data_IF_327018782294
#
_entry.id   IF_327018782294
#
_cell.length_a   1.000
_cell.length_b   1.000
_cell.length_c   1.000
_cell.angle_alpha   90.00
_cell.angle_beta   90.00
_cell.angle_gamma   90.00
#
_symmetry.space_group_name_H-M   'P 1'
#
loop_
_entity.id
_entity.type
_entity.pdbx_description
1 polymer ?
#
# COMPACT_ATOMS: atom_id res chain seq x y z
N UNK A 1 -22.18 5.58 -22.70
CA UNK A 1 -20.88 5.71 -21.87
C UNK A 1 -20.20 4.25 -21.10
N UNK A 2 -18.86 4.42 -21.86
CA UNK A 2 -18.26 3.73 -21.43
C UNK A 2 -17.25 3.78 -20.44
N UNK A 3 -15.90 2.73 -20.33
CA UNK A 3 -14.73 3.41 -19.58
C UNK A 3 -13.73 2.81 -20.39
N UNK A 4 -12.83 3.81 -20.84
CA UNK A 4 -11.64 3.16 -21.65
C UNK A 4 -10.84 2.83 -20.23
N UNK A 5 -9.84 2.42 -20.54
CA UNK A 5 -8.59 2.23 -19.77
C UNK A 5 -7.28 2.68 -20.68
N UNK A 6 -6.41 3.03 -19.42
CA UNK A 6 -4.80 3.12 -20.01
C UNK A 6 -4.27 2.74 -18.66
N UNK A 7 -3.19 1.48 -19.09
CA UNK A 7 -2.00 0.71 -18.03
C UNK A 7 -3.07 -0.19 -17.47
N UNK A 8 -3.98 -1.20 -18.03
CA UNK A 8 -4.19 -2.03 -17.49
C UNK A 8 -3.58 -3.43 -16.85
N UNK A 9 -2.92 -3.21 -15.82
CA UNK A 9 -2.30 -3.86 -14.53
C UNK A 9 -2.92 -4.47 -13.97
N UNK A 10 -2.43 -4.59 -12.66
CA UNK A 10 -3.26 -5.49 -11.52
C UNK A 10 -4.38 -4.70 -10.68
N UNK A 11 -4.43 -3.55 -10.33
CA UNK A 11 -5.46 -3.01 -10.02
C UNK A 11 -6.33 -2.38 -11.02
N UNK A 12 -6.34 -1.75 -12.83
CA UNK A 12 -6.93 -2.05 -13.54
C UNK A 12 -8.28 -2.98 -13.84
N UNK A 13 -7.57 -4.50 -14.15
CA UNK A 13 -7.78 -5.60 -14.13
C UNK A 13 -8.99 -5.53 -13.04
N UNK A 14 -8.23 -6.14 -11.82
CA UNK A 14 -9.47 -6.64 -10.55
C UNK A 14 -11.01 -5.32 -10.83
N UNK A 15 -10.35 -3.89 -10.90
CA UNK A 15 -11.67 -2.81 -10.44
C UNK A 15 -12.47 -3.11 -11.99
N UNK A 16 -12.27 -2.79 -13.31
CA UNK A 16 -12.57 -3.33 -14.41
C UNK A 16 -13.22 -4.51 -14.40
N UNK A 17 -12.91 -5.91 -14.09
CA UNK A 17 -13.82 -7.10 -14.04
C UNK A 17 -14.84 -6.92 -13.10
N UNK A 18 -14.29 -6.34 -11.82
CA UNK A 18 -15.98 -5.77 -10.91
C UNK A 18 -16.96 -5.12 -11.59
N UNK A 19 -16.35 -4.35 -12.07
CA UNK A 19 -17.17 -3.61 -12.57
C UNK A 19 -18.62 -3.89 -13.56
N UNK A 20 -17.82 -4.63 -14.14
CA UNK A 20 -18.54 -5.89 -15.63
C UNK A 20 -18.96 -7.04 -14.76
N UNK A 21 -19.04 -7.58 -13.50
CA UNK A 21 -19.82 -8.18 -12.69
C UNK A 21 -20.48 -8.14 -12.10
N UNK A 22 -20.37 -6.52 -11.88
CA UNK A 22 -21.43 -5.44 -11.44
C UNK A 22 -22.35 -5.33 -12.16
N UNK A 23 -22.44 -5.11 -13.29
CA UNK A 23 -23.10 -4.26 -14.10
C UNK A 23 -22.58 -2.71 -14.02
N UNK A 24 -21.71 -2.14 -13.63
CA UNK A 24 -21.91 -0.74 -13.08
C UNK A 24 -21.17 0.09 -13.82
N UNK A 25 -20.30 -0.54 -15.19
CA UNK A 25 -19.71 0.34 -16.07
C UNK A 25 -19.47 -0.79 -17.15
N UNK A 26 -19.61 -0.43 -18.51
CA UNK A 26 -19.40 -0.82 -19.99
C UNK A 26 -17.83 -1.12 -20.20
N UNK A 27 -16.88 -1.99 -20.22
CA UNK A 27 -15.91 -1.28 -21.04
C UNK A 27 -15.41 -1.18 -22.66
N UNK A 28 -15.18 -0.04 -22.40
CA UNK A 28 -14.80 0.57 -23.86
C UNK A 28 -13.34 -0.39 -24.46
N UNK A 29 -11.96 0.57 -24.77
CA UNK A 29 -10.82 -0.17 -24.82
C UNK A 29 -9.84 -0.40 -23.64
N UNK A 30 -9.17 -0.88 -24.24
CA UNK A 30 -8.66 -1.52 -22.69
C UNK A 30 -6.88 -1.05 -23.63
N UNK A 31 -5.90 -0.32 -23.25
CA UNK A 31 -4.81 0.01 -23.75
C UNK A 31 -3.63 -0.13 -22.70
N UNK A 32 -2.54 -0.93 -23.57
CA UNK A 32 -1.70 -1.23 -22.90
C UNK A 32 -0.47 -0.84 -24.04
N UNK A 33 0.88 -0.92 -23.32
CA UNK A 33 2.33 -0.84 -23.99
C UNK A 33 2.49 -1.40 -25.10
N UNK A 34 1.33 -3.03 -25.15
CA UNK A 34 1.78 -4.27 -26.22
C UNK A 34 0.44 -4.92 -26.04
N UNK A 35 0.19 -5.24 -27.11
CA UNK A 35 -1.26 -5.37 -27.53
C UNK A 35 -1.64 -7.18 -26.94
N UNK A 36 -0.53 -7.85 -26.65
CA UNK A 36 -0.64 -9.05 -26.21
C UNK A 36 -0.72 -8.91 -24.82
N UNK A 37 -0.41 -7.57 -23.65
CA UNK A 37 -0.75 -7.43 -22.26
C UNK A 37 -2.48 -7.01 -22.33
N UNK A 38 -2.68 -6.10 -23.37
CA UNK A 38 -4.39 -5.90 -23.85
C UNK A 38 -4.92 -6.54 -23.88
N UNK A 39 -4.42 -7.83 -24.75
CA UNK A 39 -5.42 -8.76 -25.15
C UNK A 39 -5.67 -9.53 -23.73
N UNK A 40 -4.97 -9.92 -22.99
CA UNK A 40 -4.73 -10.84 -21.82
C UNK A 40 -5.20 -10.29 -20.77
N UNK A 41 -5.34 -8.73 -20.55
CA UNK A 41 -6.73 -7.93 -19.75
C UNK A 41 -7.95 -7.50 -20.22
N UNK A 42 -7.96 -7.93 -21.31
CA UNK A 42 -9.53 -8.08 -21.90
C UNK A 42 -10.19 -9.63 -21.86
N UNK A 43 -9.51 -10.51 -21.83
CA UNK A 43 -9.80 -11.66 -21.15
C UNK A 43 -9.50 -12.23 -19.89
N UNK A 44 -9.25 -11.21 -18.94
CA UNK A 44 -9.39 -11.83 -17.51
C UNK A 44 -10.76 -10.71 -17.39
N UNK A 45 -11.05 -9.30 -17.95
CA UNK A 45 -12.09 -8.61 -17.80
C UNK A 45 -13.10 -9.23 -18.35
N UNK A 46 -13.10 -9.80 -19.29
CA UNK A 46 -14.08 -10.27 -20.06
C UNK A 46 -15.33 -9.72 -20.78
N UNK A 47 -14.71 -8.14 -21.10
CA UNK A 47 -15.15 -6.79 -21.64
C UNK A 47 -14.28 -6.39 -22.23
N UNK A 48 -14.32 -5.43 -23.29
CA UNK A 48 -13.61 -4.07 -23.79
C UNK A 48 -12.92 -5.11 -24.89
N UNK A 49 -12.46 -4.16 -25.86
CA UNK A 49 -11.59 -3.98 -27.08
C UNK A 49 -9.90 -4.22 -26.78
N UNK A 50 -9.48 -4.99 -27.01
CA UNK A 50 -7.91 -4.59 -26.32
C UNK A 50 -6.87 -3.46 -27.83
N UNK A 51 -6.19 -2.89 -27.49
CA UNK A 51 -5.45 -1.92 -28.17
C UNK A 51 -4.26 -1.73 -27.74
N UNK A 52 -3.11 -1.01 -28.51
CA UNK A 52 -1.83 -0.83 -28.16
C UNK A 52 -1.67 0.49 -28.47
N UNK A 53 -2.92 1.82 -28.92
CA UNK A 53 -2.93 2.75 -29.25
C UNK A 53 -4.22 3.29 -28.97
N UNK A 54 -4.54 4.65 -28.45
CA UNK A 54 -5.39 5.30 -28.34
C UNK A 54 -6.66 5.21 -29.80
N UNK A 55 -7.87 5.01 -28.99
CA UNK A 55 -9.06 5.12 -30.15
C UNK A 55 -10.00 6.06 -30.14
N UNK A 56 -11.26 6.16 -30.85
CA UNK A 56 -11.83 7.10 -30.76
C UNK A 56 -12.82 6.94 -29.35
N UNK A 57 -13.14 7.90 -28.98
CA UNK A 57 -13.42 8.32 -27.42
C UNK A 57 -15.35 9.35 -27.94
N UNK A 58 -15.99 8.75 -26.88
CA UNK A 58 -17.27 9.39 -27.22
C UNK A 58 -17.55 10.36 -26.31
N UNK A 59 -17.77 11.39 -26.06
CA UNK A 59 -17.74 12.66 -25.47
C UNK A 59 -18.33 12.50 -23.78
N UNK A 60 -19.11 11.24 -23.86
CA UNK A 60 -19.73 11.07 -22.51
C UNK A 60 -18.86 9.99 -22.36
N UNK A 61 -17.49 9.33 -22.72
CA UNK A 61 -17.38 8.06 -22.01
C UNK A 61 -16.41 8.72 -21.04
N UNK A 62 -15.81 7.84 -20.42
CA UNK A 62 -14.51 8.42 -19.06
C UNK A 62 -13.09 7.33 -19.58
N UNK A 63 -12.73 8.30 -18.51
CA UNK A 63 -11.25 7.45 -18.87
C UNK A 63 -10.28 7.27 -17.41
N UNK A 64 -9.92 5.77 -17.53
CA UNK A 64 -9.49 5.59 -16.43
C UNK A 64 -7.79 5.64 -16.76
N UNK A 65 -6.67 6.26 -16.22
CA UNK A 65 -5.82 5.51 -16.13
C UNK A 65 -5.14 4.97 -14.75
N UNK A 66 -4.37 3.15 -15.50
CA UNK A 66 -4.55 2.59 -14.47
C UNK A 66 -2.46 2.23 -14.14
N UNK A 67 -1.95 3.58 -14.84
CA UNK A 67 -0.40 3.16 -15.16
C UNK A 67 0.32 3.48 -13.52
N UNK A 68 1.56 2.78 -13.53
CA UNK A 68 2.29 3.21 -12.91
C UNK A 68 2.73 4.98 -12.51
N UNK A 69 2.54 5.62 -11.09
CA UNK A 69 2.56 6.60 -10.97
C UNK A 69 3.56 7.43 -11.35
N UNK A 70 4.54 6.93 -11.56
CA UNK A 70 5.32 8.12 -12.75
C UNK A 70 5.28 7.90 -14.44
N UNK A 71 4.64 7.55 -14.56
CA UNK A 71 4.31 7.47 -16.03
C UNK A 71 2.78 8.02 -16.13
N UNK A 72 1.75 8.47 -15.27
CA UNK A 72 0.41 9.26 -15.72
C UNK A 72 0.54 10.22 -16.44
N UNK A 73 1.55 11.48 -15.74
CA UNK A 73 1.81 12.80 -16.36
C UNK A 73 1.75 12.68 -17.88
N UNK A 74 2.95 11.95 -18.25
CA UNK A 74 3.43 11.61 -19.80
C UNK A 74 2.44 10.69 -20.36
N UNK A 75 1.46 10.40 -19.63
CA UNK A 75 0.48 9.29 -20.42
C UNK A 75 -0.67 10.35 -20.64
N UNK A 76 -1.51 11.40 -19.96
CA UNK A 76 -2.14 12.64 -19.96
C UNK A 76 -2.13 13.28 -20.76
N UNK A 77 -0.31 13.90 -20.87
CA UNK A 77 0.24 14.65 -21.95
C UNK A 77 -0.31 14.25 -23.43
N UNK A 78 0.10 12.97 -23.47
CA UNK A 78 0.27 12.11 -24.91
C UNK A 78 -1.12 11.91 -25.25
N UNK A 79 -1.92 11.66 -24.43
CA UNK A 79 -3.88 11.67 -24.35
C UNK A 79 -4.17 12.74 -24.72
N UNK A 80 -3.58 13.90 -24.08
CA UNK A 80 -4.07 15.00 -25.03
C UNK A 80 -3.85 15.07 -26.13
N UNK A 81 -3.03 15.09 -26.68
CA UNK A 81 -2.23 15.28 -28.38
C UNK A 81 -3.17 14.19 -29.20
N UNK A 82 -3.46 13.29 -28.51
CA UNK A 82 -3.66 12.20 -29.70
C UNK A 82 -5.32 11.61 -29.61
N UNK A 83 -6.19 11.84 -28.61
CA UNK A 83 -7.65 11.83 -28.75
C UNK A 83 -8.25 12.80 -29.41
N UNK A 84 -9.45 12.59 -29.95
CA UNK A 84 -10.08 13.11 -31.21
C UNK A 84 -11.20 14.45 -29.98
N UNK A 85 -11.39 13.80 -28.86
CA UNK A 85 -12.60 14.57 -28.52
C UNK A 85 -11.80 14.49 -26.63
N UNK A 86 -12.47 15.45 -26.37
CA UNK A 86 -12.34 15.49 -24.18
C UNK A 86 -13.43 14.25 -23.73
N UNK A 87 -12.83 13.17 -23.06
CA UNK A 87 -13.87 12.51 -22.46
C UNK A 87 -14.56 13.29 -21.41
N UNK A 88 -15.76 12.58 -20.79
CA UNK A 88 -16.54 13.38 -20.05
C UNK A 88 -15.79 13.18 -18.49
N UNK A 89 -15.28 13.04 -18.35
CA UNK A 89 -14.42 12.80 -17.42
C UNK A 89 -13.13 11.83 -17.30
N UNK A 90 -11.88 12.06 -16.45
CA UNK A 90 -11.26 11.14 -16.20
C UNK A 90 -10.03 11.18 -14.58
N UNK A 91 -9.87 9.77 -14.50
CA UNK A 91 -9.74 9.87 -13.33
C UNK A 91 -8.09 8.28 -13.37
N UNK A 92 -7.49 8.57 -11.70
CA UNK A 92 -6.36 7.14 -11.63
C UNK A 92 -7.09 6.70 -10.73
N UNK A 93 -5.75 5.71 -10.38
CA UNK A 93 -5.99 4.54 -9.15
C UNK A 93 -4.96 4.79 -8.34
N UNK A 94 -3.74 6.11 -8.29
CA UNK A 94 -2.31 6.11 -7.74
C UNK A 94 -2.94 6.16 -6.30
N UNK A 95 -2.62 6.11 -5.19
CA UNK A 95 -2.26 6.49 -3.53
C UNK A 95 -1.34 8.16 -4.24
N UNK A 96 -0.53 7.92 -4.56
CA UNK A 96 0.52 8.50 -4.79
C UNK A 96 0.48 10.16 -5.34
N UNK A 97 -0.33 10.18 -6.64
CA UNK A 97 -0.06 10.89 -7.14
C UNK A 97 -1.31 11.83 -6.83
N UNK A 98 -1.30 13.38 -7.59
CA UNK A 98 -2.67 14.33 -7.26
C UNK A 98 -3.64 13.80 -8.53
N UNK A 99 -4.74 14.21 -8.40
CA UNK A 99 -5.87 14.10 -9.35
C UNK A 99 -5.42 15.28 -10.59
N UNK A 100 -4.82 16.40 -10.14
CA UNK A 100 -4.18 17.41 -11.24
C UNK A 100 -3.01 16.73 -12.30
N UNK A 101 -2.24 15.79 -12.06
CA UNK A 101 -1.74 15.24 -13.08
C UNK A 101 -2.41 15.10 -14.21
N UNK A 102 -3.67 14.63 -14.30
CA UNK A 102 -4.65 14.46 -15.47
C UNK A 102 -5.11 15.71 -15.86
N UNK A 103 -4.79 17.31 -15.50
CA UNK A 103 -5.27 18.19 -15.97
C UNK A 103 -4.99 18.48 -17.75
N UNK A 104 -3.67 17.86 -17.81
CA UNK A 104 -4.27 18.32 -19.62
C UNK A 104 -4.74 17.63 -20.44
N UNK A 105 -6.02 16.91 -20.04
CA UNK A 105 -6.85 16.08 -20.58
C UNK A 105 -8.06 17.24 -20.45
N UNK A 106 -7.85 18.04 -20.31
CA UNK A 106 -9.07 19.32 -20.25
C UNK A 106 -10.43 18.87 -20.03
N UNK A 107 -10.84 18.02 -18.91
CA UNK A 107 -12.08 17.16 -17.95
C UNK A 107 -12.04 17.62 -17.01
N UNK A 108 -13.15 17.18 -16.29
CA UNK A 108 -13.36 17.34 -14.49
C UNK A 108 -11.88 15.64 -14.41
N UNK A 109 -11.74 16.04 -13.34
CA UNK A 109 -10.45 15.34 -13.32
C UNK A 109 -10.55 14.41 -11.62
N UNK A 110 -10.56 13.47 -10.99
CA UNK A 110 -10.39 12.66 -10.07
C UNK A 110 -9.10 11.24 -9.82
N UNK A 111 -9.14 11.28 -8.71
CA UNK A 111 -7.74 9.96 -8.02
C UNK A 111 -8.55 9.30 -7.21
N UNK A 112 -9.13 8.13 -7.29
CA UNK A 112 -9.46 7.38 -6.25
C UNK A 112 -8.60 6.21 -6.04
N UNK A 113 -7.84 6.30 -4.56
CA UNK A 113 -7.34 4.89 -4.80
C UNK A 113 -8.12 4.12 -3.61
N UNK A 114 -8.02 2.72 -4.24
CA UNK A 114 -8.01 1.80 -3.52
C UNK A 114 -7.40 1.08 -2.43
N UNK A 115 -7.66 1.56 -1.30
CA UNK A 115 -6.64 0.99 -0.03
C UNK A 115 -6.41 -0.09 0.26
N UNK A 116 -5.73 -1.08 -0.86
CA UNK A 116 -5.39 -2.33 -0.21
C UNK A 116 -3.88 -3.19 -1.72
N UNK A 117 -4.15 -4.12 -0.61
CA UNK A 117 -2.78 -4.82 -2.19
C UNK A 117 -3.48 -5.15 -3.11
N UNK A 118 -2.58 -5.32 -4.67
CA UNK A 118 -3.38 -6.09 -5.31
C UNK A 118 -1.87 -7.08 -6.00
N UNK A 119 -1.78 -7.58 -5.32
CA UNK A 119 -0.63 -8.85 -5.83
C UNK A 119 -1.55 -9.57 -6.71
N UNK A 120 -2.55 -10.01 -6.79
CA UNK A 120 -2.93 -11.05 -7.82
C UNK A 120 -4.35 -10.57 -7.96
N UNK A 121 -4.63 -10.12 -8.90
CA UNK A 121 -6.36 -9.66 -9.55
C UNK A 121 -7.17 -10.39 -9.44
N UNK A 122 -6.99 -11.38 -9.19
CA UNK A 122 -8.68 -12.02 -8.73
C UNK A 122 -8.36 -12.20 -7.70
N UNK A 123 -8.04 -12.69 -6.93
CA UNK A 123 -7.61 -12.80 -5.06
C UNK A 123 -8.30 -11.28 -4.72
N UNK A 124 -7.85 -10.18 -5.62
CA UNK A 124 -7.98 -9.00 -5.16
C UNK A 124 -9.74 -8.80 -5.37
N UNK A 125 -9.92 -9.08 -6.39
CA UNK A 125 -11.64 -9.09 -6.81
C UNK A 125 -12.22 -9.49 -6.15
N UNK A 126 -12.38 -10.88 -5.54
CA UNK A 126 -12.88 -11.83 -4.37
C UNK A 126 -12.88 -11.19 -3.07
N UNK A 127 -11.88 -10.50 -2.94
CA UNK A 127 -11.77 -9.70 -1.24
C UNK A 127 -12.17 -8.31 -1.24
N UNK A 128 -12.71 -7.90 -2.14
CA UNK A 128 -12.82 -6.42 -2.26
C UNK A 128 -13.46 -5.61 -1.24
N UNK A 129 -14.50 -6.35 -1.29
CA UNK A 129 -15.99 -5.74 -0.46
C UNK A 129 -15.67 -4.93 0.81
N UNK A 130 -15.93 -4.04 1.37
CA UNK A 130 -15.49 -2.99 2.83
C UNK A 130 -13.97 -2.51 2.30
N UNK A 131 -13.43 -2.98 1.42
CA UNK A 131 -11.97 -1.94 1.06
C UNK A 131 -12.20 -0.20 0.77
N UNK A 132 -11.40 0.12 1.73
CA UNK A 132 -11.58 1.83 1.90
C UNK A 132 -10.97 2.48 0.19
N UNK A 133 -12.02 3.15 -0.57
CA UNK A 133 -11.62 3.69 -2.24
C UNK A 133 -11.48 5.52 -1.17
N UNK A 134 -10.51 5.94 -1.42
CA UNK A 134 -10.37 7.48 -0.87
C UNK A 134 -9.84 8.73 -2.18
N UNK A 135 -11.12 9.03 -2.75
CA UNK A 135 -11.40 9.99 -3.93
C UNK A 135 -10.90 11.77 -3.52
N UNK A 136 -10.21 12.35 -4.36
CA UNK A 136 -9.79 13.66 -4.21
C UNK A 136 -10.06 14.20 -6.10
N UNK A 137 -10.15 15.14 -5.53
CA UNK A 137 -10.26 15.98 -7.33
C UNK A 137 -11.30 16.64 -7.19
N UNK A 138 -11.78 17.14 -8.76
CA UNK A 138 -12.59 17.66 -9.20
C UNK A 138 -14.27 17.68 -8.30
N UNK A 139 -15.41 18.05 -7.73
CA UNK A 139 -16.06 17.82 -7.64
C UNK A 139 -17.34 17.06 -8.85
N UNK A 140 -17.16 17.61 -9.64
CA UNK A 140 -17.79 17.03 -10.65
C UNK A 140 -17.48 15.52 -11.19
N UNK A 141 -16.39 15.18 -11.01
CA UNK A 141 -15.54 13.95 -11.06
C UNK A 141 -16.35 13.04 -9.82
N UNK A 142 -15.65 13.44 -8.87
CA UNK A 142 -15.64 12.51 -7.64
C UNK A 142 -17.67 12.28 -7.19
N UNK A 143 -17.92 12.95 -7.48
CA UNK A 143 -20.08 12.88 -7.59
C UNK A 143 -20.05 11.80 -8.75
N UNK A 144 -19.74 11.27 -9.70
CA UNK A 144 -19.67 10.53 -11.20
C UNK A 144 -18.80 9.22 -10.54
N UNK A 145 -17.69 9.39 -9.83
CA UNK A 145 -16.75 8.16 -9.73
C UNK A 145 -16.63 7.23 -8.54
N UNK A 146 -17.01 8.11 -7.34
CA UNK A 146 -17.39 7.31 -6.25
C UNK A 146 -18.28 6.24 -6.51
N UNK A 147 -19.71 6.58 -6.60
CA UNK A 147 -20.17 5.45 -6.70
C UNK A 147 -20.32 4.24 -7.24
N UNK A 148 -19.15 4.62 -8.31
CA UNK A 148 -19.02 3.23 -8.82
C UNK A 148 -18.25 2.30 -8.02
N UNK A 149 -17.26 2.74 -7.76
CA UNK A 149 -16.49 2.17 -6.38
C UNK A 149 -17.47 1.37 -5.38
N UNK A 150 -18.36 2.61 -4.68
CA UNK A 150 -19.34 1.71 -3.51
C UNK A 150 -20.31 0.66 -4.62
N UNK A 151 -20.55 0.91 -5.48
CA UNK A 151 -21.60 -0.22 -6.16
C UNK A 151 -20.49 -1.34 -6.28
N UNK A 152 -19.40 -1.57 -6.12
CA UNK A 152 -18.67 -2.72 -6.02
C UNK A 152 -18.10 -3.24 -5.14
N UNK A 153 -18.53 -2.69 -3.87
CA UNK A 153 -18.48 -2.84 -2.56
C UNK A 153 -17.22 -2.37 -1.71
N UNK A 154 -16.88 -1.32 -2.17
CA UNK A 154 -15.88 -0.65 -1.45
C UNK A 154 -16.65 0.95 -0.89
N UNK A 155 -16.14 1.25 0.60
CA UNK A 155 -16.43 2.23 1.32
C UNK A 155 -15.94 3.37 0.91
N UNK A 156 -16.28 3.97 -0.24
CA UNK A 156 -15.71 5.22 -0.64
C UNK A 156 -15.96 6.09 -0.06
N UNK A 157 -15.20 7.45 -0.12
CA UNK A 157 -15.35 8.56 0.46
C UNK A 157 -14.31 9.30 -0.05
N UNK A 158 -14.73 11.27 0.16
CA UNK A 158 -13.91 12.29 0.35
C UNK A 158 -12.49 12.39 0.70
N UNK A 159 -11.67 12.28 0.42
CA UNK A 159 -10.07 12.62 0.84
C UNK A 159 -9.54 14.42 0.60
N UNK A 160 -8.99 14.97 1.31
CA UNK A 160 -8.59 16.57 0.79
C UNK A 160 -7.44 16.13 1.81
N UNK A 161 -6.43 15.40 1.24
CA UNK A 161 -4.52 15.12 1.79
C UNK A 161 -4.24 16.31 1.76
N UNK A 162 -3.76 17.13 2.93
CA UNK A 162 -2.21 17.94 2.90
C UNK A 162 -1.20 17.79 2.19
N UNK A 163 -0.70 16.27 2.07
CA UNK A 163 0.22 15.97 1.21
C UNK A 163 -0.24 14.33 1.08
N UNK A 164 0.31 14.07 -0.21
CA UNK A 164 -0.76 12.97 -0.44
C UNK A 164 0.66 11.76 -0.72
N UNK A 165 1.85 12.70 -0.86
CA UNK A 165 3.21 11.69 -0.36
C UNK A 165 2.94 11.26 1.08
N UNK A 166 2.81 11.70 1.92
CA UNK A 166 3.02 11.50 3.23
C UNK A 166 2.08 9.91 3.64
N UNK A 167 0.45 10.56 3.16
CA UNK A 167 -0.93 9.89 3.01
C UNK A 167 -0.11 8.16 2.02
N UNK A 168 0.65 8.27 1.48
CA UNK A 168 1.17 7.09 0.27
C UNK A 168 2.16 6.45 1.82
N UNK A 169 3.10 6.99 1.79
CA UNK A 169 4.10 6.48 2.75
C UNK A 169 3.68 6.07 3.55
N UNK A 170 2.27 6.34 4.60
CA UNK A 170 1.46 5.90 5.36
C UNK A 170 0.85 4.58 5.09
N UNK A 171 0.38 4.50 4.02
CA UNK A 171 0.16 3.00 3.23
C UNK A 171 0.88 2.34 2.77
N UNK A 172 2.50 2.17 2.36
CA UNK A 172 3.49 1.92 2.59
C UNK A 172 3.87 1.09 3.85
N UNK A 173 3.85 2.11 4.55
CA UNK A 173 4.33 1.67 6.22
C UNK A 173 3.31 0.81 6.80
N UNK A 174 1.96 0.55 6.58
CA UNK A 174 1.23 -0.05 6.96
C UNK A 174 0.97 -1.71 6.24
N UNK A 175 1.63 -1.79 4.86
CA UNK A 175 1.36 -2.54 4.58
C UNK A 175 2.61 -3.37 3.80
N UNK A 176 3.84 -2.73 3.17
CA UNK A 176 4.36 -3.29 2.48
C UNK A 176 5.48 -3.43 3.38
N UNK A 177 5.85 -2.63 4.65
CA UNK A 177 6.94 -3.13 5.38
C UNK A 177 6.06 -4.12 6.37
N UNK A 178 5.35 -3.90 6.77
CA UNK A 178 5.36 -5.65 6.91
C UNK A 178 5.08 -7.31 7.00
N UNK A 179 5.38 -6.89 5.44
CA UNK A 179 5.85 -7.74 4.30
C UNK A 179 7.40 -8.08 5.01
N UNK A 180 8.26 -6.90 5.39
CA UNK A 180 9.88 -7.16 5.80
C UNK A 180 9.90 -7.46 7.44
N UNK A 181 8.88 -6.90 8.16
CA UNK A 181 9.06 -7.53 9.66
C UNK A 181 8.82 -8.58 9.52
N UNK A 182 7.79 -9.63 9.01
CA UNK A 182 7.13 -10.71 8.66
C UNK A 182 8.82 -11.63 7.99
N UNK A 183 9.20 -10.79 7.06
CA UNK A 183 10.37 -11.87 6.46
C UNK A 183 11.01 -12.15 7.85
N UNK A 184 11.40 -11.10 8.76
CA UNK A 184 12.13 -11.31 9.41
C UNK A 184 11.66 -12.32 11.04
N UNK A 185 10.59 -11.99 11.38
CA UNK A 185 9.77 -12.44 12.43
C UNK A 185 9.98 -14.37 11.47
N UNK A 186 9.86 -14.79 10.75
CA UNK A 186 10.18 -15.97 10.01
C UNK A 186 11.32 -16.11 10.11
N UNK A 187 12.30 -15.78 10.12
CA UNK A 187 13.50 -15.93 10.01
C UNK A 187 13.72 -16.36 11.33
N UNK A 188 13.11 -15.40 12.38
CA UNK A 188 13.66 -15.88 14.39
C UNK A 188 12.89 -17.24 14.70
N UNK A 189 11.42 -17.69 13.77
CA UNK A 189 11.09 -18.49 13.99
C UNK A 189 11.35 -19.69 13.46
N UNK A 190 11.57 -19.84 12.58
CA UNK A 190 12.42 -20.93 11.62
C UNK A 190 13.98 -21.21 12.34
N UNK A 191 14.95 -20.54 12.99
CA UNK A 191 16.03 -20.23 13.72
C UNK A 191 15.84 -21.17 15.20
N UNK A 192 14.31 -20.45 15.42
CA UNK A 192 13.73 -21.55 16.97
C UNK A 192 13.52 -22.91 16.71
N UNK A 193 13.67 -23.30 15.33
CA UNK A 193 13.26 -24.99 15.20
C UNK A 193 11.85 -24.99 15.05
N UNK A 194 11.23 -23.96 14.39
CA UNK A 194 10.09 -24.05 13.47
C UNK A 194 9.58 -24.61 12.04
N UNK A 195 8.77 -25.41 11.64
CA UNK A 195 8.47 -25.48 10.22
C UNK A 195 8.02 -24.33 9.88
N UNK A 196 8.80 -24.25 8.53
CA UNK A 196 8.08 -22.82 8.07
C UNK A 196 6.31 -22.71 8.22
N UNK A 197 5.93 -23.81 7.89
CA UNK A 197 4.18 -23.56 7.88
C UNK A 197 4.09 -23.21 9.49
N UNK A 198 4.63 -23.34 10.34
CA UNK A 198 4.22 -23.36 12.04
C UNK A 198 4.09 -21.63 12.29
N UNK A 199 5.44 -21.62 11.53
CA UNK A 199 6.04 -20.40 11.71
C UNK A 199 5.31 -19.13 11.12
N UNK A 200 4.84 -19.30 10.05
CA UNK A 200 4.00 -18.48 9.25
C UNK A 200 2.12 -18.65 9.80
N UNK A 201 2.11 -19.60 10.27
CA UNK A 201 0.58 -19.64 11.34
C UNK A 201 0.47 -18.88 12.98
N UNK A 202 1.94 -19.33 13.18
CA UNK A 202 2.15 -18.06 13.93
C UNK A 202 2.11 -16.58 14.15
N UNK A 203 2.89 -16.30 13.25
CA UNK A 203 3.15 -14.81 12.92
C UNK A 203 1.80 -14.18 12.57
N UNK A 204 0.95 -14.97 11.08
CA UNK A 204 -0.63 -14.66 11.25
C UNK A 204 -1.22 -14.94 12.35
N UNK A 205 -1.40 -15.28 13.08
CA UNK A 205 -1.94 -15.36 14.42
C UNK A 205 -1.96 -14.29 15.43
N UNK A 206 -0.85 -14.01 15.38
CA UNK A 206 -0.16 -13.18 16.33
C UNK A 206 -0.77 -11.80 15.86
N UNK A 207 -0.63 -11.19 14.45
CA UNK A 207 -0.86 -10.38 13.76
C UNK A 207 -2.26 -9.68 13.86
N UNK A 208 -2.83 -10.90 13.59
CA UNK A 208 -4.30 -10.44 13.82
C UNK A 208 -4.70 -10.31 15.09
N UNK A 209 -4.53 -11.10 16.01
CA UNK A 209 -5.07 -10.34 17.09
C UNK A 209 -4.38 -9.19 17.71
N UNK A 210 -3.08 -8.75 17.15
CA UNK A 210 -2.80 -7.37 17.77
C UNK A 210 -3.45 -6.34 17.05
N UNK A 211 -4.24 -6.59 15.13
CA UNK A 211 -4.76 -5.62 14.45
C UNK A 211 -5.97 -5.15 15.21
N UNK A 212 -6.72 -6.57 15.50
CA UNK A 212 -7.96 -6.12 16.46
C UNK A 212 -7.39 -5.42 17.69
N UNK A 213 -6.62 -5.39 18.74
CA UNK A 213 -6.54 -4.58 19.87
C UNK A 213 -6.08 -3.34 19.25
N UNK A 214 -5.14 -3.04 18.10
CA UNK A 214 -5.03 -2.22 17.84
C UNK A 214 -6.09 -0.94 17.19
N UNK A 215 -7.16 -1.52 16.60
CA UNK A 215 -8.51 -1.30 16.44
C UNK A 215 -9.28 -0.84 17.24
N UNK A 216 -9.51 -1.27 18.30
CA UNK A 216 -10.02 -0.90 19.35
C UNK A 216 -9.75 -0.17 20.57
N UNK A 217 -8.35 -0.13 20.29
CA UNK A 217 -7.87 1.08 21.67
C UNK A 217 -6.64 1.34 21.25
N UNK A 218 -5.78 1.56 19.78
CA UNK A 218 -4.99 2.28 19.46
C UNK A 218 -3.54 1.44 19.60
N UNK A 219 -2.96 1.92 18.72
CA UNK A 219 -1.53 1.57 19.06
C UNK A 219 -0.49 1.90 20.51
N UNK A 220 -0.77 2.62 20.92
CA UNK A 220 0.04 3.64 22.02
C UNK A 220 -0.98 1.95 23.07
N UNK A 221 -2.03 2.13 23.36
CA UNK A 221 -3.12 1.45 24.59
C UNK A 221 -2.68 -0.52 24.34
N UNK A 222 -2.82 -0.46 22.91
CA UNK A 222 -2.68 -1.76 22.68
C UNK A 222 -1.05 -2.69 22.47
N UNK A 223 0.01 -1.90 23.08
CA UNK A 223 1.52 -2.49 23.19
C UNK A 223 1.41 -3.19 24.28
N UNK A 224 1.86 -4.57 24.82
CA UNK A 224 1.93 -5.28 25.57
C UNK A 224 3.67 -5.99 25.46
N UNK A 225 3.75 -6.73 26.83
CA UNK A 225 5.02 -7.21 26.11
C UNK A 225 6.46 -6.78 27.49
N UNK A 226 7.70 -7.55 27.48
CA UNK A 226 8.85 -7.08 28.11
C UNK A 226 8.94 -5.51 28.40
N UNK A 227 9.08 -4.69 27.04
CA UNK A 227 9.15 -3.27 26.71
C UNK A 227 8.23 -2.63 27.21
N UNK A 228 6.95 -3.14 27.24
CA UNK A 228 5.79 -2.43 27.94
C UNK A 228 6.23 -2.06 29.42
N UNK A 229 6.00 -3.31 29.78
CA UNK A 229 6.08 -3.68 31.47
C UNK A 229 7.53 -3.05 32.22
N UNK A 230 8.26 -2.87 31.27
CA UNK A 230 9.70 -2.07 32.15
C UNK A 230 10.46 -3.59 32.24
N UNK A 231 10.80 -4.95 31.67
CA UNK A 231 11.57 -5.64 32.29
C UNK A 231 12.72 -5.62 31.68
N UNK A 232 13.56 -5.13 32.50
CA UNK A 232 15.00 -4.86 32.18
C UNK A 232 15.45 -5.99 31.72
N UNK A 233 15.66 -7.02 32.41
CA UNK A 233 16.10 -8.70 32.48
C UNK A 233 15.90 -8.70 30.99
N UNK A 234 14.75 -9.03 30.92
CA UNK A 234 14.04 -9.96 29.44
C UNK A 234 14.17 -9.03 28.31
N UNK A 235 14.44 -7.12 28.61
CA UNK A 235 14.59 -6.58 27.15
C UNK A 235 16.30 -6.94 27.40
N UNK A 236 17.26 -6.88 28.15
CA UNK A 236 18.46 -7.20 27.81
C UNK A 236 18.52 -8.66 27.53
N UNK A 237 18.01 -9.51 27.38
CA UNK A 237 18.10 -10.93 26.68
C UNK A 237 17.19 -10.25 25.66
N UNK A 238 16.21 -9.95 25.19
CA UNK A 238 16.09 -9.44 23.78
C UNK A 238 16.99 -8.64 22.88
N UNK A 239 17.80 -7.78 23.45
CA UNK A 239 18.17 -6.96 22.50
C UNK A 239 19.92 -7.73 22.11
N UNK A 240 20.19 -8.77 22.65
CA UNK A 240 21.32 -9.44 22.29
C UNK A 240 20.44 -10.41 20.98
N UNK A 241 19.42 -10.78 21.28
CA UNK A 241 18.80 -11.80 20.01
C UNK A 241 18.42 -10.94 19.05
N UNK A 242 18.15 -9.85 19.17
CA UNK A 242 17.70 -8.60 18.25
C UNK A 242 18.95 -8.33 17.45
N UNK A 243 19.77 -7.78 18.08
CA UNK A 243 21.19 -7.33 17.41
C UNK A 243 21.97 -8.23 16.56
N UNK A 244 21.71 -9.63 16.71
CA UNK A 244 22.32 -10.66 15.64
C UNK A 244 21.18 -11.46 14.93
N UNK A 245 19.97 -11.20 14.91
CA UNK A 245 18.60 -11.62 14.42
C UNK A 245 18.84 -11.98 12.70
N UNK A 246 18.45 -13.68 12.47
CA UNK A 246 18.85 -13.56 11.08
C UNK A 246 17.85 -12.68 10.04
N UNK A 247 18.83 -12.25 8.76
CA UNK A 247 18.31 -11.25 7.60
C UNK A 247 17.84 -10.21 8.08
N UNK A 248 18.53 -9.62 9.52
CA UNK A 248 18.55 -8.16 9.78
C UNK A 248 19.27 -7.62 9.30
N UNK A 249 19.92 -7.43 8.41
CA UNK A 249 21.16 -6.65 7.61
C UNK A 249 21.48 -5.45 8.33
N UNK A 250 19.93 -5.01 8.28
CA UNK A 250 19.81 -3.30 8.30
C UNK A 250 19.44 -2.94 9.92
N UNK A 251 19.80 -3.49 11.06
CA UNK A 251 19.20 -3.35 12.35
C UNK A 251 17.62 -2.46 12.54
N UNK A 252 16.85 -3.41 11.51
CA UNK A 252 15.28 -2.74 11.76
C UNK A 252 14.91 -3.00 13.03
N UNK A 253 15.09 -4.57 13.22
CA UNK A 253 14.65 -4.51 14.80
C UNK A 253 15.11 -4.13 15.97
N UNK A 254 15.88 -3.88 16.53
CA UNK A 254 16.30 -2.85 16.96
C UNK A 254 15.81 -1.58 17.30
N UNK A 255 15.97 -1.45 15.85
CA UNK A 255 15.40 0.17 15.83
C UNK A 255 13.86 0.09 15.90
N UNK A 256 12.98 -0.82 15.71
CA UNK A 256 11.82 -1.13 16.04
C UNK A 256 11.33 -1.62 17.71
N UNK A 257 12.51 -1.72 18.47
CA UNK A 257 12.34 -2.12 19.40
C UNK A 257 12.70 -0.58 19.91
N UNK A 258 13.68 0.06 19.88
CA UNK A 258 13.67 1.01 20.61
C UNK A 258 12.46 2.46 20.62
N UNK A 259 11.88 1.78 19.13
CA UNK A 259 10.35 2.83 19.09
C UNK A 259 9.30 2.24 19.51
N UNK A 260 9.67 1.14 20.14
CA UNK A 260 8.75 0.16 21.09
C UNK A 260 8.95 0.75 22.59
N UNK A 261 9.85 1.29 22.81
CA UNK A 261 10.28 1.94 24.18
C UNK A 261 8.98 3.63 24.40
N UNK A 262 9.78 3.89 23.20
CA UNK A 262 8.81 5.46 22.93
C UNK A 262 7.54 5.30 22.73
N UNK A 263 6.65 4.25 22.07
CA UNK A 263 5.36 3.93 22.49
C UNK A 263 5.17 3.48 23.68
N UNK A 264 5.78 3.05 24.33
CA UNK A 264 5.50 2.43 25.73
C UNK A 264 5.30 3.76 26.73
N UNK A 265 6.58 4.62 26.35
CA UNK A 265 6.72 6.19 27.54
C UNK A 265 5.37 6.88 27.20
N UNK A 266 4.60 6.75 25.69
CA UNK A 266 3.33 7.51 25.14
C UNK A 266 2.28 6.86 25.88
N UNK A 267 2.34 5.35 26.27
CA UNK A 267 1.23 4.88 27.05
C UNK A 267 1.10 5.17 28.40
N UNK A 268 2.20 5.22 29.30
CA UNK A 268 2.40 5.62 30.28
C UNK A 268 2.80 7.16 30.69
N UNK A 269 2.33 8.11 29.90
CA UNK A 269 2.80 9.79 30.08
C UNK A 269 3.83 10.24 30.38
N UNK A 270 4.72 9.16 29.91
CA UNK A 270 6.35 9.83 30.33
C UNK A 270 6.90 10.31 29.75
N UNK A 271 7.99 11.53 29.79
CA UNK A 271 8.62 12.23 28.39
C UNK A 271 9.57 10.97 27.87
N UNK A 272 9.25 11.51 26.26
CA UNK A 272 10.04 11.16 25.12
C UNK A 272 11.61 11.29 25.43
N UNK A 273 11.98 10.04 25.50
CA UNK A 273 13.59 9.65 25.57
C UNK A 273 13.93 9.12 27.17
N UNK A 274 13.04 8.96 28.32
CA UNK A 274 13.27 9.24 29.40
C UNK A 274 13.88 7.93 30.09
N UNK A 275 13.03 6.57 28.94
CA UNK A 275 12.90 5.19 29.82
C UNK A 275 14.59 4.34 29.03
N UNK A 276 15.13 4.68 30.27
CA UNK A 276 16.59 3.94 30.16
C UNK A 276 16.62 2.81 29.26
N UNK A 277 15.99 2.24 29.16
CA UNK A 277 15.68 0.36 28.31
C UNK A 277 15.84 1.07 26.55
N UNK A 278 15.85 1.91 26.63
CA UNK A 278 16.47 2.61 25.29
C UNK A 278 17.85 2.43 24.86
N UNK A 279 18.76 2.76 25.62
CA UNK A 279 20.08 2.40 25.39
C UNK A 279 20.64 0.93 25.64
N UNK A 280 19.53 -0.13 25.72
CA UNK A 280 19.50 -1.39 25.58
C UNK A 280 19.52 -1.94 23.89
N UNK A 281 19.36 -1.04 23.58
CA UNK A 281 18.54 -1.76 21.61
C UNK A 281 19.38 -1.05 21.26
N UNK A 282 20.43 0.37 21.47
CA UNK A 282 21.29 1.32 20.47
C UNK A 282 22.63 0.38 19.74
N UNK A 283 22.85 0.26 18.44
CA UNK A 283 23.66 -0.76 18.14
C UNK A 283 25.12 -0.52 18.91
N UNK A 284 25.74 -1.72 18.81
CA UNK A 284 27.30 -1.51 19.52
C UNK A 284 27.67 -0.24 18.36
N UNK A 285 28.47 0.25 19.18
CA UNK A 285 29.37 1.44 18.25
C UNK A 285 30.70 0.44 18.24
N UNK A 286 30.92 0.55 16.38
CA UNK A 286 32.26 -0.25 16.13
C UNK A 286 33.69 0.05 17.04
N UNK A 287 33.75 1.38 18.20
CA UNK A 287 34.58 1.84 17.99
C UNK A 287 35.66 0.68 19.43
N UNK A 288 35.10 -0.46 19.70
CA UNK A 288 35.79 -0.86 21.05
C UNK A 288 36.40 -2.68 19.77
N UNK A 289 36.38 -2.50 19.05
CA UNK A 289 37.31 -3.64 18.06
C UNK A 289 38.69 -3.03 18.03
N UNK A 290 39.12 -2.44 18.73
CA UNK A 290 40.77 -2.19 18.92
C UNK A 290 41.38 -3.12 19.10
N UNK A 291 42.22 -4.48 17.93
CA UNK A 291 42.77 -5.12 17.90
C UNK A 291 44.38 -4.79 18.54
N UNK A 292 44.18 -5.13 19.61
CA UNK A 292 45.87 -5.07 20.18
C UNK A 292 46.70 -5.74 19.58
N UNK A 293 47.10 -4.86 18.09
CA UNK A 293 48.45 -5.54 17.75
C UNK A 293 50.22 -5.52 18.42
N UNK A 294 49.88 -7.12 19.24
CA UNK A 294 51.06 -6.99 19.82
C UNK A 294 52.01 -7.29 18.71
N UNK A 295 53.06 -6.74 18.82
CA UNK A 295 54.14 -6.70 18.24
C UNK A 295 55.13 -6.98 19.09
N UNK A 296 55.41 -8.51 19.20
CA UNK A 296 57.26 -9.04 19.55
C UNK A 296 57.34 -10.03 18.37
#
# INVERSE_FOLDING_TARGET
MRLHIVGCGRVGRALARLWVEHGTLSIGWVLNRRIASARHAVAFIGSGTATDRPLEIDPDDWLMLAAPDGALAGLAEALAQSLPLTPALAFHVSGAESARVLAPLRCPVASVHPVRPFSDPAAAAAQFEGTLALGEGDDAALERVLPVFTAIGARSSRFQPGDKRLYHAAAIASSNFLNVLDQLALALAESAGLEHRQALDLIVSLQRAALENIAAVGPASSLTGPIERGDSEMCRRLAGILADAPGDRHGVLPALARAAVDLADTKHSRPPGSNPLVALFEPVSSAESGIADGRV
#
